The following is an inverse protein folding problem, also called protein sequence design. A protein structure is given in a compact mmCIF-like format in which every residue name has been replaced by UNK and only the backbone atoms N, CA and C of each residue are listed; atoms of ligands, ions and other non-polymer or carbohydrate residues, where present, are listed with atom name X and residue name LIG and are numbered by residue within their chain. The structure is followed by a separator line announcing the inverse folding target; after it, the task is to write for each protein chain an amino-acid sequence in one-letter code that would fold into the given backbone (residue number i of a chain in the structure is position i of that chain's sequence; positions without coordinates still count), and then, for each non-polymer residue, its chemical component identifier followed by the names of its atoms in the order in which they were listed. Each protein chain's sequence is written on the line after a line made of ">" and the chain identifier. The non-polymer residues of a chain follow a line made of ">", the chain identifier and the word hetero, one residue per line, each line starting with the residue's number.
data_IF_553625518688
#
_entry.id   IF_553625518688
#
_cell.length_a   1.000
_cell.length_b   1.000
_cell.length_c   1.000
_cell.angle_alpha   90.00
_cell.angle_beta   90.00
_cell.angle_gamma   90.00
#
_symmetry.space_group_name_H-M   'P 1'
#
loop_
_entity.id
_entity.type
_entity.pdbx_description
1 polymer ?
#
# COMPACT_ATOMS: atom_id res chain seq x y z
N UNK A 1 22.27 -22.73 -5.01
CA UNK A 1 22.03 -21.49 -5.20
C UNK A 1 20.25 -21.91 -5.71
N UNK A 2 19.63 -22.15 -5.13
CA UNK A 2 17.97 -22.59 -6.23
C UNK A 2 17.83 -21.09 -6.63
N UNK A 3 17.59 -20.92 -8.26
CA UNK A 3 17.29 -19.77 -9.22
C UNK A 3 15.86 -20.20 -9.03
N UNK A 4 15.10 -19.09 -8.86
CA UNK A 4 13.44 -19.67 -8.59
C UNK A 4 13.14 -19.01 -10.41
N UNK A 5 12.51 -20.16 -10.62
CA UNK A 5 12.03 -20.30 -12.50
C UNK A 5 11.67 -19.04 -12.64
N UNK A 6 12.04 -18.23 -13.73
CA UNK A 6 11.15 -17.07 -14.51
C UNK A 6 9.80 -17.92 -14.81
N UNK A 7 9.04 -17.39 -14.13
CA UNK A 7 7.34 -17.43 -14.65
C UNK A 7 7.20 -17.28 -15.99
N UNK A 8 6.92 -18.10 -17.34
CA UNK A 8 6.76 -18.13 -18.37
C UNK A 8 5.39 -16.99 -18.03
N UNK A 9 5.13 -16.09 -18.58
CA UNK A 9 3.45 -15.27 -18.91
C UNK A 9 2.57 -16.14 -20.21
N UNK A 10 1.61 -17.04 -19.75
CA UNK A 10 0.91 -17.33 -20.86
C UNK A 10 0.77 -16.40 -21.81
N UNK A 11 1.20 -15.95 -23.37
CA UNK A 11 0.34 -15.02 -24.62
C UNK A 11 -1.00 -15.08 -24.41
N UNK A 12 -1.38 -16.14 -24.50
CA UNK A 12 -3.43 -16.73 -24.09
C UNK A 12 -3.78 -16.80 -23.26
N UNK A 13 -4.15 -15.96 -22.88
CA UNK A 13 -5.11 -15.63 -21.30
C UNK A 13 -6.03 -14.93 -20.99
N UNK A 14 -6.94 -16.05 -21.14
CA UNK A 14 -8.28 -15.77 -20.64
C UNK A 14 -9.04 -15.02 -19.88
N UNK A 15 -10.11 -14.46 -19.19
CA UNK A 15 -9.79 -13.88 -17.77
C UNK A 15 -10.74 -15.08 -17.29
N UNK A 16 -10.52 -14.94 -16.02
CA UNK A 16 -10.65 -16.29 -14.99
C UNK A 16 -11.83 -15.58 -14.16
N UNK A 17 -13.14 -16.13 -14.44
CA UNK A 17 -14.22 -15.13 -13.96
C UNK A 17 -14.45 -15.55 -11.58
N UNK A 18 -13.35 -16.75 -11.84
CA UNK A 18 -13.42 -17.29 -10.28
C UNK A 18 -12.28 -15.97 -9.77
N UNK A 19 -11.12 -15.71 -10.40
CA UNK A 19 -10.37 -14.96 -10.35
C UNK A 19 -10.57 -13.78 -9.94
N UNK A 20 -11.83 -12.88 -11.04
CA UNK A 20 -12.00 -11.92 -11.15
C UNK A 20 -13.10 -11.82 -9.42
N UNK A 21 -13.98 -12.38 -9.17
CA UNK A 21 -14.74 -12.59 -8.02
C UNK A 21 -14.29 -12.45 -6.95
N UNK A 22 -12.87 -13.28 -6.26
CA UNK A 22 -11.99 -13.26 -5.97
C UNK A 22 -11.17 -11.98 -5.21
N UNK A 23 -10.73 -11.72 -6.56
CA UNK A 23 -10.16 -9.91 -6.22
C UNK A 23 -10.79 -9.17 -6.08
N UNK A 24 -12.39 -9.01 -6.55
CA UNK A 24 -13.33 -7.74 -6.39
C UNK A 24 -13.84 -7.95 -4.78
N UNK A 25 -14.21 -9.03 -4.64
CA UNK A 25 -14.22 -9.05 -2.88
C UNK A 25 -13.64 -8.43 -2.15
N UNK A 26 -12.28 -8.99 -2.37
CA UNK A 26 -10.41 -8.76 -1.46
C UNK A 26 -10.78 -6.82 -1.77
N UNK A 27 -10.91 -6.22 -2.88
CA UNK A 27 -10.73 -5.28 -3.18
C UNK A 27 -12.12 -4.52 -2.57
N UNK A 28 -12.92 -4.60 -2.82
CA UNK A 28 -14.40 -4.19 -2.16
C UNK A 28 -14.28 -4.02 -0.21
N UNK A 29 -13.88 -5.28 -0.01
CA UNK A 29 -13.58 -5.44 1.49
C UNK A 29 -12.71 -4.26 2.11
N UNK A 30 -11.59 -3.64 1.06
CA UNK A 30 -10.54 -2.80 1.76
C UNK A 30 -11.05 -1.35 1.76
N UNK A 31 -10.78 -0.92 2.80
CA UNK A 31 -11.21 0.40 4.02
C UNK A 31 -10.57 1.54 2.47
N UNK A 32 -11.51 2.59 2.20
CA UNK A 32 -11.02 3.66 1.26
C UNK A 32 -11.88 4.94 1.80
N UNK A 33 -11.48 5.71 1.23
CA UNK A 33 -12.07 7.11 1.94
C UNK A 33 -13.34 7.25 0.92
N UNK A 34 -14.64 7.51 1.33
CA UNK A 34 -15.99 8.09 1.09
C UNK A 34 -15.63 8.72 -0.25
N UNK A 35 -16.42 8.41 -1.50
CA UNK A 35 -16.66 8.77 -2.88
C UNK A 35 -16.80 10.32 -3.07
N UNK A 36 -17.44 10.92 -2.07
CA UNK A 36 -17.71 12.40 -1.78
C UNK A 36 -17.13 12.99 -0.94
N UNK A 37 -15.51 12.23 -0.53
CA UNK A 37 -14.41 13.06 0.34
C UNK A 37 -13.75 14.23 -0.32
N UNK A 38 -13.71 15.19 0.54
CA UNK A 38 -13.51 16.56 -0.11
C UNK A 38 -11.54 16.43 -0.02
N UNK A 39 -11.38 15.43 1.50
CA UNK A 39 -10.18 15.55 1.52
C UNK A 39 -9.81 16.36 3.02
N UNK A 40 -8.56 16.49 3.82
CA UNK A 40 -8.47 17.18 5.06
C UNK A 40 -7.14 17.84 5.51
N UNK A 41 -6.87 18.70 6.61
CA UNK A 41 -5.85 19.12 7.00
C UNK A 41 -5.60 18.59 8.69
N UNK A 42 -4.40 18.79 8.74
CA UNK A 42 -4.12 18.36 10.01
C UNK A 42 -2.70 18.42 10.38
N UNK A 43 -2.21 18.98 11.45
CA UNK A 43 -0.96 18.88 11.98
C UNK A 43 -0.51 18.26 11.82
N UNK A 44 1.15 18.50 11.44
CA UNK A 44 1.85 17.10 11.55
C UNK A 44 3.44 17.36 11.88
N UNK A 45 3.43 16.29 12.71
CA UNK A 45 4.82 16.09 13.94
C UNK A 45 5.63 14.93 13.11
N UNK A 46 6.60 15.38 12.21
CA UNK A 46 7.46 13.90 11.45
C UNK A 46 9.12 14.08 12.68
N UNK A 47 9.44 12.87 12.91
CA UNK A 47 10.63 12.53 13.52
C UNK A 47 11.16 11.31 12.50
N UNK A 48 12.85 11.60 12.10
CA UNK A 48 13.52 11.15 11.22
C UNK A 48 15.28 10.86 12.13
N UNK A 49 15.14 9.50 12.63
CA UNK A 49 16.73 9.38 13.62
C UNK A 49 16.43 10.72 14.89
N UNK A 50 15.37 10.75 15.40
CA UNK A 50 15.76 11.72 16.39
C UNK A 50 15.51 13.19 15.80
N UNK A 51 15.32 13.57 14.86
CA UNK A 51 15.34 15.02 14.22
C UNK A 51 13.69 15.00 14.58
N UNK A 52 13.05 15.68 15.25
CA UNK A 52 11.85 16.23 15.46
C UNK A 52 11.83 17.58 14.09
N UNK A 53 10.38 17.80 13.60
CA UNK A 53 9.84 18.81 13.08
C UNK A 53 8.20 18.98 13.13
N UNK A 54 8.44 19.82 12.89
CA UNK A 54 6.27 20.39 12.91
C UNK A 54 6.08 21.02 12.07
N UNK A 55 4.94 20.98 11.33
CA UNK A 55 4.80 21.67 10.19
C UNK A 55 3.16 21.39 10.09
N UNK A 56 2.57 21.11 8.87
CA UNK A 56 0.92 20.93 8.39
C UNK A 56 0.95 20.14 7.33
N UNK A 57 -0.50 19.33 7.36
CA UNK A 57 -0.84 18.69 5.86
C UNK A 57 -1.75 19.29 5.35
N UNK A 58 -2.05 19.05 3.86
CA UNK A 58 -3.37 19.24 3.63
C UNK A 58 -3.23 18.22 1.87
N UNK A 59 -4.67 17.61 2.42
CA UNK A 59 -5.05 16.76 1.61
C UNK A 59 -5.95 16.98 1.04
N UNK A 60 -6.06 17.21 -0.52
CA UNK A 60 -7.73 17.41 -1.42
C UNK A 60 -7.96 15.78 -1.95
N UNK A 61 -6.55 15.43 -2.59
CA UNK A 61 -7.19 14.33 -3.26
C UNK A 61 -5.59 13.35 -3.10
N UNK A 62 -5.30 12.13 -3.95
CA UNK A 62 -4.37 11.51 -4.27
C UNK A 62 -3.70 12.29 -5.06
N UNK A 63 -3.63 13.19 -5.92
CA UNK A 63 -2.99 13.96 -6.64
C UNK A 63 -2.72 15.48 -6.36
N UNK A 64 -3.21 15.90 -5.07
CA UNK A 64 -3.27 17.13 -4.48
C UNK A 64 -3.47 16.84 -3.22
N UNK A 65 -1.64 16.95 -2.99
CA UNK A 65 -1.50 16.62 -1.82
C UNK A 65 -0.28 17.54 -0.96
N UNK A 66 -0.31 18.13 -0.33
CA UNK A 66 0.89 19.45 0.16
C UNK A 66 1.32 19.04 1.63
N UNK A 67 2.65 19.08 1.75
CA UNK A 67 3.17 19.30 2.96
C UNK A 67 4.11 20.60 3.57
N UNK A 68 4.00 21.08 4.88
CA UNK A 68 4.83 22.14 4.91
C UNK A 68 6.02 21.88 5.96
N UNK A 69 7.08 21.81 5.69
CA UNK A 69 8.14 21.81 7.32
C UNK A 69 8.99 22.36 6.71
N UNK A 70 9.73 22.80 7.68
CA UNK A 70 11.28 23.57 7.79
C UNK A 70 12.23 23.12 6.75
N UNK A 71 12.36 21.92 6.93
CA UNK A 71 14.03 20.77 6.05
C UNK A 71 13.10 20.44 4.57
N UNK A 72 13.76 20.70 3.57
CA UNK A 72 13.37 20.57 2.20
C UNK A 72 13.41 19.02 1.62
N UNK A 73 14.42 17.84 2.56
CA UNK A 73 14.78 16.71 2.30
C UNK A 73 13.79 15.97 3.40
N UNK A 74 13.45 16.25 4.36
CA UNK A 74 12.62 15.72 5.12
C UNK A 74 10.84 16.05 4.86
N UNK A 75 10.66 16.86 4.40
CA UNK A 75 9.32 17.54 3.38
C UNK A 75 9.33 16.41 2.22
N UNK A 76 10.53 16.69 1.20
CA UNK A 76 10.15 15.70 0.40
C UNK A 76 10.08 14.19 0.75
N UNK A 77 10.70 13.49 1.52
CA UNK A 77 10.01 12.13 1.93
C UNK A 77 8.58 12.23 2.60
N UNK A 78 8.40 13.35 3.35
CA UNK A 78 6.77 12.85 4.07
C UNK A 78 6.16 13.17 3.36
N UNK A 79 6.68 14.30 2.14
CA UNK A 79 4.67 14.57 0.92
C UNK A 79 4.77 13.13 -0.17
N UNK A 80 6.20 12.27 -0.10
CA UNK A 80 6.16 11.60 -1.02
C UNK A 80 5.27 10.43 -0.32
N UNK A 81 5.62 10.21 0.79
CA UNK A 81 5.25 8.98 1.85
C UNK A 81 3.51 9.64 2.20
N UNK A 82 2.82 10.54 2.23
CA UNK A 82 1.52 11.01 2.80
C UNK A 82 0.77 10.86 1.00
N UNK A 83 1.36 11.17 -0.41
CA UNK A 83 0.77 11.28 -1.34
C UNK A 83 0.43 9.78 -1.57
N UNK A 84 1.13 8.89 -1.79
CA UNK A 84 1.01 6.97 -1.43
C UNK A 84 0.07 6.52 -0.04
N UNK A 85 -0.07 7.51 0.89
CA UNK A 85 -1.30 7.12 1.69
C UNK A 85 -2.24 7.62 1.02
N UNK A 86 -3.19 8.51 0.40
CA UNK A 86 -3.71 9.56 -0.69
C UNK A 86 -4.19 8.41 -1.36
N UNK A 87 -3.40 8.43 -2.58
CA UNK A 87 -3.05 7.43 -3.36
C UNK A 87 -3.84 5.58 -3.12
N UNK A 88 -3.73 5.17 -1.98
CA UNK A 88 -3.98 4.26 -1.40
C UNK A 88 -5.07 4.19 -1.31
N UNK A 89 -5.67 5.26 -0.33
CA UNK A 89 -6.81 5.83 0.40
C UNK A 89 -7.96 6.07 0.02
N UNK A 90 -7.78 6.73 -1.36
CA UNK A 90 -8.33 7.30 -2.24
C UNK A 90 -9.67 6.75 -3.39
N UNK A 91 -10.94 7.06 -3.04
CA UNK A 91 -12.32 6.40 -4.01
C UNK A 91 -11.86 6.06 -5.37
N UNK A 92 -12.21 4.96 -5.29
CA UNK A 92 -11.98 4.18 -6.61
C UNK A 92 -12.52 3.03 -6.67
N UNK A 93 -13.18 2.83 -7.97
CA UNK A 93 -14.07 1.68 -8.51
C UNK A 93 -12.78 0.19 -8.91
N UNK A 94 -13.03 -1.39 -8.43
CA UNK A 94 -12.53 -2.32 -9.22
C UNK A 94 -12.53 -1.98 -10.49
N UNK A 95 -13.51 -1.58 -11.36
CA UNK A 95 -13.09 -1.93 -13.10
C UNK A 95 -12.15 -0.84 -13.15
N UNK A 96 -12.06 0.49 -12.46
CA UNK A 96 -11.26 1.36 -12.79
C UNK A 96 -9.64 1.14 -12.32
N UNK A 97 -10.12 0.02 -11.14
CA UNK A 97 -8.06 -0.38 -10.74
C UNK A 97 -7.94 -1.15 -11.60
N UNK A 98 -7.55 -2.89 -10.41
CA UNK A 98 -6.87 -4.13 -10.84
C UNK A 98 -8.24 -4.83 -12.33
N UNK A 99 -9.62 -4.13 -11.70
CA UNK A 99 -10.42 -5.04 -12.76
C UNK A 99 -10.39 -5.03 -13.78
N UNK A 100 -9.95 -3.87 -14.51
CA UNK A 100 -9.54 -3.55 -16.22
C UNK A 100 -8.46 -4.66 -16.86
N UNK A 101 -7.63 -5.32 -16.10
CA UNK A 101 -6.70 -6.75 -16.56
C UNK A 101 -7.09 -7.74 -16.79
N UNK A 102 -7.07 -8.49 -17.73
CA UNK A 102 -7.32 -10.21 -17.52
C UNK A 102 -6.40 -10.63 -16.36
N UNK A 103 -7.28 -11.44 -15.52
CA UNK A 103 -6.90 -11.71 -13.91
C UNK A 103 -7.25 -13.45 -14.30
N UNK A 104 -5.62 -14.18 -13.51
CA UNK A 104 -6.27 -15.55 -13.42
C UNK A 104 -6.07 -15.92 -12.37
N UNK A 105 -6.55 -16.89 -12.08
CA UNK A 105 -5.56 -17.96 -10.73
C UNK A 105 -4.59 -18.88 -10.60
N UNK A 106 -4.07 -19.05 -9.71
CA UNK A 106 -2.52 -19.77 -9.48
C UNK A 106 -3.39 -21.39 -9.64
N UNK A 107 -2.66 -22.16 -10.49
CA UNK A 107 -2.83 -23.51 -10.35
C UNK A 107 -1.97 -24.90 -9.45
N UNK A 108 -2.99 -24.76 -8.24
CA UNK A 108 -1.81 -25.95 -7.12
C UNK A 108 -2.44 -25.72 -5.71
N UNK A 109 -1.92 -26.35 -4.82
CA UNK A 109 -2.67 -25.86 -3.44
C UNK A 109 -2.23 -24.85 -3.07
N UNK A 110 -3.31 -24.60 -2.12
CA UNK A 110 -3.21 -23.41 -1.62
C UNK A 110 -1.73 -23.11 -0.92
N UNK A 111 -1.72 -21.85 -0.77
CA UNK A 111 -0.42 -21.34 0.14
C UNK A 111 -1.16 -20.48 1.17
N UNK A 112 0.06 -21.10 2.28
CA UNK A 112 -0.48 -20.31 4.15
C UNK A 112 -1.01 -18.71 3.97
N UNK A 113 -0.52 -17.86 2.66
CA UNK A 113 -1.29 -16.36 2.69
C UNK A 113 -2.29 -16.27 1.49
N UNK A 114 -2.86 -17.68 1.29
CA UNK A 114 -4.35 -17.30 0.52
C UNK A 114 -3.88 -17.97 -0.98
N UNK A 115 -4.87 -17.43 -1.86
CA UNK A 115 -5.15 -17.76 -3.35
C UNK A 115 -4.70 -16.88 -3.83
N UNK A 116 -3.56 -17.26 -5.09
CA UNK A 116 -2.67 -16.39 -5.85
C UNK A 116 -3.52 -15.79 -7.00
N UNK A 117 -3.45 -14.85 -6.99
CA UNK A 117 -4.63 -14.26 -8.18
C UNK A 117 -3.38 -13.23 -8.76
N UNK A 118 -2.96 -13.75 -10.14
CA UNK A 118 -1.93 -12.97 -11.23
C UNK A 118 -3.14 -11.75 -11.68
N UNK A 119 -2.38 -10.38 -11.99
CA UNK A 119 -3.14 -9.63 -13.14
C UNK A 119 -2.31 -9.31 -14.01
N UNK A 120 -2.71 -9.49 -15.22
CA UNK A 120 -2.38 -9.40 -16.58
C UNK A 120 -1.38 -7.73 -16.81
N UNK A 121 -1.36 -6.90 -15.56
CA UNK A 121 -0.57 -5.66 -16.30
C UNK A 121 0.79 -5.41 -16.48
N UNK A 122 1.16 -4.46 -16.81
CA UNK A 122 2.69 -4.06 -16.89
C UNK A 122 4.29 -4.14 -16.11
N UNK A 123 2.91 -4.24 -14.54
CA UNK A 123 4.01 -4.42 -13.30
C UNK A 123 4.39 -5.84 -12.88
N UNK A 124 3.66 -6.74 -13.92
CA UNK A 124 3.70 -8.35 -13.44
C UNK A 124 2.95 -8.69 -11.87
N UNK A 125 2.15 -8.00 -11.55
CA UNK A 125 1.32 -8.32 -10.46
C UNK A 125 0.79 -9.20 -10.21
N UNK A 126 0.56 -10.03 -9.02
CA UNK A 126 0.05 -10.92 -8.43
C UNK A 126 0.08 -10.48 -6.85
N UNK A 127 -1.30 -11.06 -6.53
CA UNK A 127 -2.03 -10.99 -5.16
C UNK A 127 -2.42 -12.24 -4.60
N UNK A 128 -1.92 -12.58 -3.11
CA UNK A 128 -2.83 -13.64 -2.23
C UNK A 128 -3.89 -12.92 -1.18
N UNK A 129 -4.44 -13.48 -1.53
CA UNK A 129 -5.97 -13.28 -1.13
C UNK A 129 -6.09 -14.51 0.06
N UNK A 130 -6.69 -14.08 1.23
CA UNK A 130 -7.32 -15.00 1.99
C UNK A 130 -8.63 -14.01 3.08
N UNK A 131 -9.55 -15.20 3.19
CA UNK A 131 -10.75 -14.42 3.41
C UNK A 131 -10.74 -12.59 3.17
N UNK A 132 -11.30 -13.07 2.06
CA UNK A 132 -11.05 -11.63 1.30
C UNK A 132 -10.71 -10.70 1.55
N UNK A 133 -9.36 -10.69 2.07
CA UNK A 133 -8.11 -9.93 1.99
C UNK A 133 -6.72 -9.94 1.47
N UNK A 134 -6.55 -9.34 1.17
CA UNK A 134 -5.04 -9.09 0.63
C UNK A 134 -4.37 -9.34 1.26
N UNK A 135 -3.46 -9.80 1.24
CA UNK A 135 -2.28 -10.47 2.39
C UNK A 135 -0.60 -10.57 1.96
N UNK A 136 -0.75 -10.68 0.64
CA UNK A 136 0.65 -10.28 -0.18
C UNK A 136 0.38 -9.52 -1.52
N UNK A 137 1.31 -8.41 -1.75
CA UNK A 137 1.15 -8.10 -3.08
C UNK A 137 3.05 -8.09 -3.42
N UNK A 138 2.75 -8.61 -4.69
CA UNK A 138 4.04 -8.58 -5.64
C UNK A 138 4.04 -7.77 -6.69
N UNK A 139 4.50 -6.85 -7.10
CA UNK A 139 5.02 -6.27 -8.45
C UNK A 139 6.22 -5.99 -8.61
N UNK A 140 6.32 -5.45 -9.97
CA UNK A 140 7.49 -4.75 -10.81
C UNK A 140 7.67 -4.04 -11.59
N UNK A 141 8.22 -2.20 -10.84
CA UNK A 141 8.09 -1.65 -11.65
C UNK A 141 9.12 -0.64 -11.74
N UNK A 142 9.32 -0.71 -13.18
CA UNK A 142 11.46 -0.33 -13.83
C UNK A 142 11.68 -1.18 -13.11
N UNK A 143 12.84 0.27 -12.45
CA UNK A 143 13.80 -0.64 -11.81
C UNK A 143 13.42 -1.20 -10.12
N UNK A 144 12.28 -0.85 -9.62
CA UNK A 144 11.96 -1.59 -8.50
C UNK A 144 10.93 -3.29 -8.79
N UNK A 145 11.54 -4.39 -7.80
CA UNK A 145 10.63 -5.09 -7.87
C UNK A 145 10.34 -5.00 -6.74
N UNK A 146 9.35 -5.20 -5.88
CA UNK A 146 9.02 -5.62 -4.15
C UNK A 146 7.76 -6.49 -4.34
N UNK A 147 8.19 -7.07 -2.80
CA UNK A 147 6.95 -8.00 -2.45
C UNK A 147 6.53 -7.41 -0.77
N UNK A 148 5.24 -7.07 -0.96
CA UNK A 148 4.56 -6.42 0.52
C UNK A 148 3.64 -8.00 1.34
N UNK A 149 4.01 -7.79 2.35
CA UNK A 149 3.43 -8.54 3.68
C UNK A 149 2.29 -8.22 4.14
N UNK A 150 1.28 -8.16 4.37
CA UNK A 150 0.16 -7.86 5.16
C UNK A 150 -0.15 -8.31 6.31
N UNK A 151 0.60 -8.01 7.36
CA UNK A 151 0.93 -8.55 8.86
C UNK A 151 -0.05 -8.16 9.78
N UNK A 152 -1.04 -7.05 9.65
CA UNK A 152 -2.14 -7.10 10.38
C UNK A 152 -3.37 -5.82 9.66
N UNK A 153 -4.26 -6.10 9.96
CA UNK A 153 -5.83 -4.88 9.68
C UNK A 153 -6.72 -4.83 10.86
N UNK A 154 -6.70 -3.55 11.09
CA UNK A 154 -7.88 -2.94 11.69
C UNK A 154 -9.20 -3.20 11.05
N UNK A 155 -10.35 -3.61 11.42
CA UNK A 155 -11.85 -3.86 10.84
C UNK A 155 -12.25 -2.42 11.10
N UNK A 156 -13.07 -1.52 10.19
CA UNK A 156 -13.97 -0.40 10.01
C UNK A 156 -15.00 -0.58 10.58
N UNK A 157 -15.81 0.25 10.92
CA UNK A 157 -17.02 -0.03 11.52
C UNK A 157 -17.81 -0.06 10.72
N UNK A 158 -17.35 0.23 9.20
CA UNK A 158 -18.18 -0.28 7.86
C UNK A 158 -17.36 -2.10 7.48
N UNK A 159 -17.13 -2.88 8.23
CA UNK A 159 -16.80 -4.14 7.87
C UNK A 159 -15.68 -3.92 7.15
N UNK A 160 -14.73 -2.92 6.76
CA UNK A 160 -13.74 -2.95 5.85
C UNK A 160 -12.69 -3.20 6.38
N UNK A 161 -11.58 -3.65 5.47
CA UNK A 161 -10.06 -3.89 6.22
C UNK A 161 -8.85 -2.88 6.03
N UNK A 162 -8.77 -2.37 6.85
CA UNK A 162 -7.71 -1.45 7.03
C UNK A 162 -6.37 -1.81 7.40
N UNK A 163 -5.86 -1.51 6.49
CA UNK A 163 -4.23 -2.35 6.66
C UNK A 163 -3.42 -1.07 7.46
N UNK A 164 -2.97 -1.93 8.74
CA UNK A 164 -1.90 -1.43 10.17
C UNK A 164 -0.63 -1.84 9.99
N UNK A 165 -0.61 -2.85 9.84
CA UNK A 165 0.69 -3.66 9.84
C UNK A 165 1.49 -4.23 8.44
N UNK A 166 2.24 -3.81 7.93
CA UNK A 166 3.40 -4.60 6.30
C UNK A 166 4.78 -4.62 6.51
N UNK A 167 5.13 -5.09 5.82
CA UNK A 167 6.55 -5.34 5.43
C UNK A 167 6.67 -5.03 3.99
N UNK A 168 7.25 -3.85 3.28
CA UNK A 168 8.32 -4.11 1.94
C UNK A 168 9.74 -5.07 1.76
N UNK A 169 9.48 -5.67 1.08
CA UNK A 169 10.95 -6.43 0.42
C UNK A 169 11.20 -5.91 -0.70
N UNK A 170 12.31 -5.04 -0.92
CA UNK A 170 12.54 -4.61 -2.23
C UNK A 170 13.69 -5.22 -2.48
N UNK A 171 13.74 -5.78 -4.27
CA UNK A 171 14.66 -6.76 -4.71
C UNK A 171 15.15 -5.81 -5.92
N UNK A 172 16.57 -6.32 -6.04
CA UNK A 172 17.32 -5.65 -7.75
C UNK A 172 16.26 -7.08 -8.66
N UNK A 173 15.94 -6.13 -9.53
CA UNK A 173 15.19 -6.46 -10.55
C UNK A 173 16.11 -7.97 -11.35
N UNK A 174 17.70 -7.27 -11.15
CA UNK A 174 18.62 -7.70 -12.39
C UNK A 174 19.21 -9.22 -11.98
N UNK A 175 19.02 -9.62 -10.16
CA UNK A 175 19.63 -10.92 -9.73
C UNK A 175 18.64 -11.56 -8.78
N UNK A 176 17.86 -10.47 -7.93
CA UNK A 176 16.61 -10.80 -6.74
C UNK A 176 17.41 -10.62 -5.83
N UNK A 177 18.21 -9.93 -5.94
CA UNK A 177 19.27 -9.11 -4.49
C UNK A 177 18.12 -8.56 -3.47
N UNK A 178 18.14 -8.49 -2.64
CA UNK A 178 17.28 -8.02 -1.06
C UNK A 178 18.40 -6.64 -1.41
N UNK A 179 17.54 -5.24 -1.31
CA UNK A 179 18.50 -4.17 -1.64
C UNK A 179 17.72 -3.45 -0.04
N UNK A 180 16.47 -3.73 0.36
CA UNK A 180 15.92 -2.92 1.51
C UNK A 180 14.77 -3.24 1.53
N UNK A 181 14.59 -3.03 3.19
CA UNK A 181 13.31 -3.89 3.82
C UNK A 181 12.76 -2.78 4.80
N UNK A 182 11.51 -2.70 4.61
CA UNK A 182 10.63 -1.37 5.34
C UNK A 182 9.54 -2.03 6.00
N UNK A 183 9.30 -1.67 7.40
CA UNK A 183 8.47 -2.49 8.02
C UNK A 183 7.51 -1.07 8.74
N UNK A 184 6.51 -1.18 8.35
CA UNK A 184 5.21 0.17 8.45
C UNK A 184 4.03 -0.15 9.12
N UNK A 185 4.33 0.44 10.22
CA UNK A 185 2.66 0.76 11.24
C UNK A 185 2.12 2.10 11.24
N UNK A 186 0.70 1.67 11.20
CA UNK A 186 -0.41 2.80 10.97
C UNK A 186 -1.00 2.66 11.77
N UNK A 187 -1.81 3.59 12.35
CA UNK A 187 -2.79 3.87 12.95
C UNK A 187 -4.00 5.34 12.77
N UNK A 188 -4.95 5.02 12.84
CA UNK A 188 -5.75 5.59 11.92
C UNK A 188 -6.95 6.04 13.07
N UNK A 189 -7.74 7.02 12.77
CA UNK A 189 -9.00 7.51 13.40
C UNK A 189 -9.94 8.02 12.73
N UNK A 190 -11.34 7.63 13.41
CA UNK A 190 -12.50 8.17 12.72
C UNK A 190 -12.78 9.71 12.60
N UNK A 191 -13.40 10.16 11.46
CA UNK A 191 -13.72 11.57 11.51
C UNK A 191 -14.59 11.45 10.25
N UNK A 192 -15.78 11.66 11.31
CA UNK A 192 -17.17 11.47 10.14
C UNK A 192 -17.48 10.06 9.23
N UNK A 193 -17.75 9.88 8.29
CA UNK A 193 -17.20 8.21 7.36
C UNK A 193 -15.93 8.34 6.78
N UNK A 194 -14.75 8.79 7.54
CA UNK A 194 -13.52 8.83 6.89
C UNK A 194 -12.17 8.41 7.84
N UNK A 195 -11.58 7.19 7.77
CA UNK A 195 -10.23 6.71 8.38
C UNK A 195 -9.40 7.51 7.96
N UNK A 196 -9.08 8.29 8.68
CA UNK A 196 -7.76 8.93 8.90
C UNK A 196 -6.32 9.04 9.13
N UNK A 197 -5.14 8.68 8.73
CA UNK A 197 -4.34 8.59 9.44
C UNK A 197 -3.97 9.46 10.68
N UNK A 198 -3.29 8.63 11.77
CA UNK A 198 -3.27 9.30 12.78
C UNK A 198 -1.35 9.11 12.79
N UNK A 199 -0.89 7.96 13.09
CA UNK A 199 0.40 7.87 13.08
C UNK A 199 0.68 6.67 12.11
N UNK A 200 1.82 6.86 11.29
CA UNK A 200 2.83 6.14 10.68
C UNK A 200 4.18 6.26 10.65
N UNK A 201 4.54 5.26 11.17
CA UNK A 201 5.94 4.41 11.49
C UNK A 201 6.67 3.35 10.78
N UNK A 202 7.70 3.92 9.86
CA UNK A 202 8.42 3.19 9.05
C UNK A 202 9.77 2.57 9.89
N UNK A 203 10.45 1.42 10.07
CA UNK A 203 11.52 1.33 10.46
C UNK A 203 12.08 0.74 8.73
N UNK A 204 13.33 1.58 8.40
CA UNK A 204 13.87 0.75 7.04
C UNK A 204 14.91 0.33 7.01
N UNK A 205 15.49 -1.04 6.54
CA UNK A 205 16.84 -1.67 6.69
C UNK A 205 17.53 -1.88 5.44
N UNK A 206 18.55 -0.51 5.23
CA UNK A 206 18.86 -0.81 3.63
C UNK A 206 20.24 -0.47 4.35
N UNK A 207 21.43 -1.40 3.33
CA UNK A 207 22.78 -1.44 3.31
C UNK A 207 23.38 -1.00 4.70
N UNK A 208 22.62 -1.88 5.66
CA UNK A 208 23.38 -2.22 6.86
C UNK A 208 23.05 -1.21 7.82
N UNK A 209 22.10 -0.48 7.40
CA UNK A 209 21.72 0.91 8.34
C UNK A 209 20.26 0.61 8.39
N UNK A 210 19.96 1.23 9.90
CA UNK A 210 18.67 1.43 9.87
C UNK A 210 18.07 2.27 10.12
N UNK A 211 16.94 3.01 9.79
CA UNK A 211 16.32 4.21 9.72
C UNK A 211 15.00 4.43 10.01
N UNK A 212 15.09 5.01 11.07
CA UNK A 212 12.95 5.16 11.83
C UNK A 212 13.02 6.28 11.72
N UNK A 213 11.07 6.49 11.09
CA UNK A 213 11.08 7.70 10.59
C UNK A 213 8.89 7.81 10.74
N UNK A 214 8.63 8.58 11.41
CA UNK A 214 7.65 8.63 12.38
C UNK A 214 7.04 9.98 11.25
N UNK A 215 5.21 9.71 11.00
CA UNK A 215 4.20 10.93 10.82
C UNK A 215 3.16 10.95 11.74
N UNK A 216 3.35 12.11 12.55
CA UNK A 216 2.25 11.94 13.89
C UNK A 216 1.37 13.26 13.25
N UNK A 217 0.30 12.74 13.15
CA UNK A 217 -0.83 13.45 12.49
C UNK A 217 -2.00 14.01 13.69
N UNK A 218 -2.25 15.33 13.91
CA UNK A 218 -2.89 16.12 15.21
C UNK A 218 -4.23 17.08 14.93
N UNK A 219 -5.13 17.15 15.48
CA UNK A 219 -6.04 18.42 14.83
C UNK A 219 -6.56 18.15 13.28
N UNK A 220 -7.53 17.22 13.08
CA UNK A 220 -7.59 16.89 11.35
C UNK A 220 -8.76 17.56 11.62
N UNK A 221 -8.58 18.26 10.43
CA UNK A 221 -10.12 18.93 9.93
C UNK A 221 -10.71 18.57 8.55
N UNK A 222 -11.72 18.17 8.37
CA UNK A 222 -12.53 17.88 6.83
C UNK A 222 -12.58 19.31 6.40
N UNK A 223 -12.51 18.94 5.11
CA UNK A 223 -13.00 19.91 3.88
C UNK A 223 -14.04 20.24 3.42
#
# INVERSE_FOLDING_TARGET
>A
METYPKEARPTDVNDDPAARELLRRAFEKTARWPADFKGFSADLKVNVDGKELKGSVLIKSAQDASVSLADAEIQKWAAGTIAMIAVHRGPRTFDQSDGKHVLTLEKGAPHPLGQTVYIHDNLQSHYRINDDRITQINRTMGPMKFTINVEDSAVTPDNKYLTARYTVYYFSPQDGTLTNVESVTDTHLRLGQADLPALRRVISAENGKVSVKTLAFSNHRLL
#
